data_IF_341634095236
#
_entry.id   IF_341634095236
#
_cell.length_a   1.000
_cell.length_b   1.000
_cell.length_c   1.000
_cell.angle_alpha   90.00
_cell.angle_beta   90.00
_cell.angle_gamma   90.00
#
_symmetry.space_group_name_H-M   'P 1'
#
loop_
_entity.id
_entity.type
_entity.pdbx_description
1 polymer ?
#
# COMPACT_ATOMS: atom_id res chain seq x y z
N UNK A 1 -6.83 59.65 16.31
CA UNK A 1 -5.86 58.72 16.14
C UNK A 1 -5.47 57.62 16.60
N UNK A 2 -6.10 56.74 16.04
CA UNK A 2 -5.94 54.92 16.63
C UNK A 2 -4.95 54.31 15.56
N UNK A 3 -4.13 53.71 16.55
CA UNK A 3 -3.79 52.96 15.54
C UNK A 3 -3.53 51.13 15.82
N UNK A 4 -4.57 51.14 14.44
CA UNK A 4 -4.27 49.81 14.71
C UNK A 4 -3.54 48.80 14.35
N UNK A 5 -3.00 48.13 15.36
CA UNK A 5 -1.92 47.26 15.08
C UNK A 5 -2.64 45.54 14.86
N UNK A 6 -2.64 45.15 14.12
CA UNK A 6 -3.10 43.95 12.86
C UNK A 6 -1.85 42.83 13.94
N UNK A 7 -1.99 42.37 14.81
CA UNK A 7 -1.02 41.26 15.13
C UNK A 7 -1.57 40.10 14.18
N UNK A 8 -0.70 39.59 13.46
CA UNK A 8 -0.92 38.43 12.58
C UNK A 8 -0.35 37.41 12.82
N UNK A 9 -1.35 36.96 13.92
CA UNK A 9 -0.68 34.87 14.40
C UNK A 9 -0.84 34.56 13.75
N UNK A 10 0.13 33.57 13.35
CA UNK A 10 0.30 32.88 12.01
C UNK A 10 0.39 31.91 13.18
N UNK A 11 -0.74 31.09 13.01
CA UNK A 11 -0.80 29.59 13.60
C UNK A 11 -0.17 28.18 12.50
N UNK A 12 0.85 28.31 12.90
CA UNK A 12 0.99 26.98 12.17
C UNK A 12 0.05 25.68 12.35
N UNK A 13 -0.80 25.51 11.86
CA UNK A 13 -1.18 24.25 12.00
C UNK A 13 -0.47 23.13 12.06
N UNK A 14 0.01 23.05 13.35
CA UNK A 14 0.95 21.52 13.99
C UNK A 14 -0.20 20.17 14.02
N UNK A 15 -0.28 19.90 12.70
CA UNK A 15 -0.83 18.16 12.73
C UNK A 15 -0.49 18.07 14.04
N UNK A 16 -1.45 17.24 15.28
CA UNK A 16 -1.47 16.99 16.17
C UNK A 16 -0.19 15.68 15.97
N UNK A 17 0.65 15.31 15.86
CA UNK A 17 1.55 14.30 15.95
C UNK A 17 1.20 14.18 17.68
N UNK A 18 1.20 12.71 18.24
CA UNK A 18 1.07 12.61 19.23
C UNK A 18 2.46 12.98 20.12
N UNK A 19 3.07 13.87 21.20
CA UNK A 19 4.34 14.20 21.85
C UNK A 19 4.97 13.15 20.94
N UNK A 20 6.01 12.95 20.42
CA UNK A 20 7.27 12.30 19.82
C UNK A 20 6.52 11.70 18.73
N UNK A 21 5.30 11.82 17.85
CA UNK A 21 4.60 11.42 16.96
C UNK A 21 5.35 11.35 15.22
N UNK A 22 5.53 10.23 14.64
CA UNK A 22 5.70 10.35 13.20
C UNK A 22 4.74 10.82 12.14
N UNK A 23 5.08 11.78 11.50
CA UNK A 23 4.17 12.54 10.56
C UNK A 23 4.07 11.35 9.35
N UNK A 24 2.81 10.57 9.06
CA UNK A 24 2.71 10.13 7.77
C UNK A 24 2.51 10.73 6.80
N UNK A 25 3.15 11.33 5.98
CA UNK A 25 3.08 11.66 4.55
C UNK A 25 3.29 10.91 3.58
N UNK A 26 3.67 11.26 2.17
CA UNK A 26 4.18 10.34 0.98
C UNK A 26 4.54 9.27 0.88
N UNK A 27 4.43 8.14 0.97
CA UNK A 27 4.77 6.46 0.98
C UNK A 27 5.96 7.02 0.38
N UNK A 28 7.48 6.48 1.20
CA UNK A 28 8.87 6.67 0.84
C UNK A 28 9.03 6.25 -0.90
N UNK A 29 9.51 6.98 -1.83
CA UNK A 29 9.94 5.95 -2.99
C UNK A 29 10.36 5.31 -3.44
N UNK A 30 11.56 5.07 -1.86
CA UNK A 30 12.75 3.89 -2.01
C UNK A 30 12.21 2.61 -0.98
N UNK A 31 10.85 2.78 -0.62
CA UNK A 31 10.32 1.46 0.16
C UNK A 31 10.71 0.06 -0.21
N UNK A 32 10.42 0.04 -1.60
CA UNK A 32 10.71 -1.16 -1.87
C UNK A 32 11.72 -1.80 -2.17
N UNK A 33 12.98 -0.54 -2.22
CA UNK A 33 14.38 -0.59 -2.45
C UNK A 33 14.94 -1.37 -0.91
N UNK A 34 14.29 -0.38 -0.38
CA UNK A 34 14.59 -0.92 1.67
C UNK A 34 14.37 -1.95 1.97
N UNK A 35 12.77 -2.73 1.43
CA UNK A 35 12.22 -3.51 2.27
C UNK A 35 13.23 -4.80 0.33
N UNK A 36 14.13 -5.40 1.29
CA UNK A 36 14.85 -6.57 0.30
C UNK A 36 14.01 -7.49 0.14
N UNK A 37 12.40 -7.35 -0.30
CA UNK A 37 11.39 -8.18 -1.54
C UNK A 37 11.48 -8.61 -2.32
N UNK A 38 12.05 -9.76 -2.93
CA UNK A 38 11.92 -10.58 -4.42
C UNK A 38 10.37 -9.46 -5.01
N UNK A 39 10.69 -9.35 -6.55
CA UNK A 39 9.65 -8.77 -7.31
C UNK A 39 8.50 -10.48 -6.79
N UNK A 40 7.15 -10.21 -6.97
CA UNK A 40 5.94 -10.78 -6.86
C UNK A 40 5.93 -11.55 -8.65
N UNK A 41 6.10 -10.66 -9.27
CA UNK A 41 5.61 -10.95 -11.14
C UNK A 41 6.89 -10.91 -11.69
N UNK A 42 6.95 -11.66 -13.03
CA UNK A 42 8.01 -11.90 -13.37
C UNK A 42 8.34 -10.94 -14.55
N UNK A 43 9.19 -9.95 -15.13
CA UNK A 43 9.57 -9.34 -15.72
C UNK A 43 8.97 -9.55 -17.07
N UNK A 44 8.62 -10.36 -17.28
CA UNK A 44 8.20 -11.01 -19.24
C UNK A 44 6.95 -10.52 -18.80
N UNK A 45 5.83 -10.31 -17.52
CA UNK A 45 4.31 -10.28 -17.32
C UNK A 45 4.35 -8.93 -16.69
N UNK A 46 5.12 -7.81 -16.63
CA UNK A 46 5.46 -6.55 -16.28
C UNK A 46 5.80 -6.11 -17.63
N UNK A 47 6.63 -6.51 -18.86
CA UNK A 47 6.60 -5.79 -20.11
C UNK A 47 5.24 -6.17 -20.80
N UNK A 48 4.91 -7.13 -20.85
CA UNK A 48 3.67 -7.21 -21.84
C UNK A 48 2.44 -6.13 -21.15
N UNK A 49 2.18 -6.26 -20.24
CA UNK A 49 1.04 -5.11 -19.17
C UNK A 49 1.33 -3.83 -19.22
N UNK A 50 2.65 -3.84 -19.57
CA UNK A 50 3.40 -2.11 -19.45
C UNK A 50 2.57 -0.75 -20.46
N UNK A 51 1.74 -1.54 -21.41
CA UNK A 51 0.94 -0.91 -22.14
C UNK A 51 -0.85 -0.01 -22.13
N UNK A 52 -1.09 -1.06 -20.92
CA UNK A 52 -2.62 -0.80 -20.17
C UNK A 52 -2.45 0.25 -19.66
N UNK A 53 -3.79 0.77 -20.30
CA UNK A 53 -4.23 2.21 -19.39
C UNK A 53 -4.90 1.84 -17.88
N UNK A 54 -4.67 2.80 -17.61
CA UNK A 54 -5.06 2.77 -15.96
C UNK A 54 -4.59 0.84 -15.04
N UNK A 55 -4.74 1.67 -14.00
CA UNK A 55 -4.25 0.48 -12.85
C UNK A 55 -4.80 -0.50 -12.40
N UNK A 56 -5.82 -0.60 -12.73
CA UNK A 56 -7.43 -1.84 -12.28
C UNK A 56 -6.50 -2.69 -13.46
N UNK A 57 -6.53 -2.29 -14.73
CA UNK A 57 -6.27 -2.97 -16.23
C UNK A 57 -5.22 -3.51 -16.27
N UNK A 58 -4.17 -3.21 -15.62
CA UNK A 58 -2.78 -3.35 -15.42
C UNK A 58 -2.37 -4.53 -14.50
N UNK A 59 -3.29 -4.40 -13.33
CA UNK A 59 -3.19 -5.37 -12.56
C UNK A 59 -4.08 -6.70 -13.17
N UNK A 60 -5.07 -6.54 -13.67
CA UNK A 60 -6.06 -7.58 -14.42
C UNK A 60 -4.92 -8.32 -15.53
N UNK A 61 -4.17 -7.36 -16.57
CA UNK A 61 -3.29 -7.94 -17.28
C UNK A 61 -1.96 -8.99 -16.22
N UNK A 62 -1.63 -8.33 -15.05
CA UNK A 62 -0.50 -9.11 -14.71
C UNK A 62 -1.18 -10.43 -13.63
N UNK A 63 -2.99 -10.65 -13.86
CA UNK A 63 -3.13 -11.55 -13.24
C UNK A 63 -3.84 -12.56 -14.27
N UNK A 64 -3.76 -12.02 -15.45
CA UNK A 64 -3.92 -13.16 -16.88
C UNK A 64 -2.79 -13.69 -17.19
N UNK A 65 -1.45 -12.78 -17.45
CA UNK A 65 -0.66 -13.39 -18.14
C UNK A 65 0.11 -14.47 -16.75
N UNK A 66 0.20 -14.43 -15.54
CA UNK A 66 0.05 -15.38 -14.57
C UNK A 66 -0.43 -16.54 -14.15
N UNK A 67 -2.04 -16.52 -15.05
CA UNK A 67 -2.68 -17.76 -14.93
C UNK A 67 -3.26 -17.83 -13.53
N UNK A 68 -3.63 -16.14 -13.14
CA UNK A 68 -4.29 -16.40 -11.55
C UNK A 68 -6.18 -15.95 -11.87
N UNK A 69 -6.28 -16.06 -13.05
CA UNK A 69 -7.66 -15.92 -13.54
C UNK A 69 -8.25 -17.22 -13.69
N UNK A 70 -9.45 -17.27 -12.91
CA UNK A 70 -10.37 -18.29 -13.61
C UNK A 70 -11.84 -18.39 -13.62
N UNK A 71 -12.12 -18.16 -15.46
CA UNK A 71 -13.19 -17.85 -15.49
C UNK A 71 -13.42 -15.78 -16.16
N UNK A 72 -13.90 -15.43 -15.01
CA UNK A 72 -14.78 -13.93 -14.31
C UNK A 72 -13.74 -13.65 -13.35
N UNK A 73 -13.43 -14.19 -12.66
CA UNK A 73 -12.77 -13.83 -11.07
C UNK A 73 -11.18 -14.63 -10.76
N UNK A 74 -10.64 -13.92 -9.76
CA UNK A 74 -9.23 -14.08 -9.51
C UNK A 74 -9.27 -15.76 -8.86
N UNK A 75 -8.59 -16.57 -9.29
CA UNK A 75 -8.21 -17.78 -8.87
C UNK A 75 -7.11 -18.09 -7.89
N UNK A 76 -8.06 -17.53 -6.54
CA UNK A 76 -7.56 -16.74 -5.36
C UNK A 76 -6.58 -18.73 -4.64
N UNK A 77 -6.71 -20.15 -5.25
CA UNK A 77 -6.51 -21.34 -5.00
C UNK A 77 -4.65 -21.21 -5.67
N UNK A 78 -4.96 -20.65 -6.80
CA UNK A 78 -4.06 -20.65 -7.89
C UNK A 78 -2.74 -19.71 -7.20
N UNK A 79 -3.37 -18.39 -6.42
CA UNK A 79 -2.49 -17.39 -6.51
C UNK A 79 -2.13 -17.75 -4.96
N UNK A 80 -2.92 -18.19 -3.77
CA UNK A 80 -2.09 -19.34 -2.68
C UNK A 80 -1.29 -19.61 -3.39
N UNK A 81 -1.26 -20.89 -4.01
CA UNK A 81 -0.31 -22.14 -4.32
C UNK A 81 0.89 -20.78 -5.11
N UNK A 82 0.60 -20.49 -5.70
CA UNK A 82 1.79 -19.49 -6.07
C UNK A 82 3.09 -18.52 -4.83
N UNK A 83 1.90 -18.35 -3.80
CA UNK A 83 2.53 -17.57 -2.60
C UNK A 83 3.27 -18.34 -2.08
N UNK A 84 2.89 -19.65 -2.15
CA UNK A 84 3.41 -20.80 -0.98
C UNK A 84 4.58 -20.82 -1.94
N UNK A 85 5.05 -21.11 -3.71
CA UNK A 85 6.15 -21.56 -4.07
C UNK A 85 6.92 -20.45 -3.68
N UNK A 86 6.51 -19.59 -4.23
CA UNK A 86 7.46 -17.85 -3.34
C UNK A 86 8.07 -18.26 -2.39
N UNK A 87 7.46 -18.90 -1.49
CA UNK A 87 8.06 -18.63 0.08
C UNK A 87 8.58 -19.96 0.22
N UNK A 88 8.81 -21.01 -0.77
CA UNK A 88 9.64 -22.13 -0.80
C UNK A 88 11.21 -21.37 -0.83
N UNK A 89 10.85 -20.43 -2.13
CA UNK A 89 12.05 -19.45 -3.22
C UNK A 89 12.26 -18.75 -1.92
N UNK A 90 11.73 -18.76 -1.03
CA UNK A 90 12.01 -17.21 -0.39
C UNK A 90 12.00 -17.52 1.35
N UNK A 91 12.40 -18.51 2.15
CA UNK A 91 12.18 -18.27 3.38
C UNK A 91 11.75 -17.44 4.68
N UNK A 92 12.75 -16.75 4.01
CA UNK A 92 12.76 -15.49 4.92
C UNK A 92 11.44 -14.93 5.20
N UNK A 93 10.39 -15.00 3.97
CA UNK A 93 9.06 -14.29 3.57
C UNK A 93 8.06 -14.76 4.39
N UNK A 94 8.77 -16.26 4.60
CA UNK A 94 7.11 -16.97 4.61
C UNK A 94 6.33 -16.82 5.68
N UNK A 95 6.90 -16.16 7.02
CA UNK A 95 5.63 -15.60 7.82
C UNK A 95 4.79 -14.41 7.58
N UNK A 96 5.12 -13.43 6.44
CA UNK A 96 4.57 -12.53 6.07
C UNK A 96 3.78 -13.16 5.01
N UNK A 97 4.05 -14.23 4.03
CA UNK A 97 3.69 -14.71 3.14
C UNK A 97 2.09 -15.39 4.13
N UNK A 98 2.25 -16.19 5.16
CA UNK A 98 1.11 -17.08 5.73
C UNK A 98 -0.09 -15.98 5.80
N UNK A 99 0.68 -14.32 6.68
CA UNK A 99 -0.22 -13.32 6.95
C UNK A 99 -1.22 -13.01 5.69
N UNK A 100 -0.29 -12.60 4.63
CA UNK A 100 -0.86 -12.20 3.15
C UNK A 100 -1.94 -13.36 2.66
N UNK A 101 -1.45 -14.42 2.88
CA UNK A 101 -2.75 -15.29 2.36
C UNK A 101 -3.89 -15.41 3.32
N UNK A 102 -3.44 -15.27 4.50
CA UNK A 102 -4.97 -15.56 5.16
C UNK A 102 -5.36 -13.90 5.56
N UNK A 103 -5.05 -13.18 5.17
CA UNK A 103 -5.72 -11.51 5.79
C UNK A 103 -6.21 -10.98 4.11
N UNK A 104 -5.87 -11.36 2.74
CA UNK A 104 -5.81 -11.30 1.80
C UNK A 104 -6.73 -12.24 0.63
N UNK A 105 -6.43 -13.38 0.32
CA UNK A 105 -7.34 -14.47 0.12
C UNK A 105 -8.61 -14.57 0.54
N UNK A 106 -8.42 -14.70 1.98
CA UNK A 106 -10.07 -15.22 2.69
C UNK A 106 -11.31 -14.54 2.34
N UNK A 107 -11.65 -13.55 3.18
CA UNK A 107 -13.26 -13.04 3.01
C UNK A 107 -12.77 -11.81 1.84
N UNK A 108 -14.20 -11.34 1.31
CA UNK A 108 -14.09 -10.34 0.25
C UNK A 108 -13.45 -9.43 0.64
N UNK A 109 -12.54 -8.68 0.47
CA UNK A 109 -11.51 -7.29 0.31
C UNK A 109 -12.54 -6.39 0.22
N UNK A 110 -12.38 -5.41 1.29
CA UNK A 110 -13.17 -3.70 0.70
C UNK A 110 -12.17 -3.37 -0.35
N UNK A 111 -13.12 -2.32 -1.29
CA UNK A 111 -12.33 -1.80 -1.86
C UNK A 111 -10.99 -0.86 -0.99
N UNK A 112 -9.78 -1.10 -1.83
CA UNK A 112 -8.34 -0.70 -1.17
C UNK A 112 -8.27 0.77 -1.57
N UNK A 113 -8.98 1.19 -2.83
CA UNK A 113 -8.35 2.43 -3.52
C UNK A 113 -9.90 3.09 -4.33
N UNK A 114 -9.20 3.69 -5.50
CA UNK A 114 -10.26 4.57 -6.11
C UNK A 114 -10.98 3.82 -7.28
N UNK A 115 -10.46 2.47 -7.67
CA UNK A 115 -10.41 1.48 -8.57
C UNK A 115 -11.85 0.80 -7.72
N UNK A 116 -12.72 1.19 -7.21
CA UNK A 116 -14.05 0.40 -5.92
C UNK A 116 -14.20 -1.32 -6.47
N UNK A 117 -14.56 -1.01 -8.28
CA UNK A 117 -15.02 -2.51 -8.52
C UNK A 117 -13.46 -3.12 -9.20
N UNK A 118 -12.10 -3.61 -8.78
CA UNK A 118 -10.94 -3.92 -9.06
C UNK A 118 -10.25 -5.01 -8.06
N UNK A 119 -11.33 -6.30 -7.82
CA UNK A 119 -10.61 -7.27 -6.47
C UNK A 119 -9.06 -7.24 -6.97
N UNK A 120 -8.65 -7.50 -7.90
CA UNK A 120 -7.38 -8.01 -8.09
C UNK A 120 -6.47 -6.96 -7.91
N UNK A 121 -6.57 -5.34 -8.02
CA UNK A 121 -5.82 -4.45 -7.20
C UNK A 121 -6.11 -4.35 -5.76
N UNK A 122 -7.12 -4.41 -4.74
CA UNK A 122 -7.38 -5.37 -3.79
C UNK A 122 -7.11 -5.91 -3.10
N UNK A 123 -6.39 -7.50 -3.74
CA UNK A 123 -5.37 -8.38 -3.40
C UNK A 123 -4.62 -8.28 -3.73
N UNK A 124 -4.04 -7.29 -4.19
CA UNK A 124 -2.58 -7.30 -4.49
C UNK A 124 -2.02 -5.87 -4.01
N UNK A 125 -2.91 -4.87 -3.12
CA UNK A 125 -2.55 -4.03 -2.70
C UNK A 125 -2.59 -4.49 -0.75
N UNK A 126 -3.78 -5.53 -0.58
CA UNK A 126 -3.40 -6.09 0.66
C UNK A 126 -2.17 -6.95 0.78
N UNK A 127 -1.74 -7.72 -0.59
CA UNK A 127 -0.39 -8.31 0.16
C UNK A 127 0.91 -7.69 0.10
N UNK A 128 0.84 -6.22 -0.57
CA UNK A 128 1.72 -5.53 -0.24
C UNK A 128 1.98 -4.82 0.84
N UNK A 129 0.56 -4.34 1.26
CA UNK A 129 1.13 -4.19 2.43
C UNK A 129 1.37 -5.16 3.60
N UNK A 130 0.71 -6.24 3.76
CA UNK A 130 1.44 -7.31 4.50
C UNK A 130 3.13 -7.12 4.31
N UNK A 131 3.40 -7.65 2.90
CA UNK A 131 4.92 -7.24 2.87
C UNK A 131 5.41 -6.33 3.82
N UNK A 132 5.01 -5.38 3.68
CA UNK A 132 5.71 -4.30 4.06
C UNK A 132 5.16 -4.24 5.57
N UNK A 133 4.25 -4.48 6.17
CA UNK A 133 3.86 -4.54 7.98
C UNK A 133 4.36 -5.39 8.27
N UNK A 134 4.59 -6.68 7.79
CA UNK A 134 5.14 -8.19 8.52
C UNK A 134 6.54 -8.26 7.89
N UNK A 135 7.14 -7.70 7.34
CA UNK A 135 9.06 -8.10 6.87
C UNK A 135 9.22 -8.50 8.34
N UNK A 136 10.43 -9.04 8.55
CA UNK A 136 11.24 -9.36 9.72
C UNK A 136 12.03 -8.14 9.73
N UNK A 137 12.64 -7.81 10.44
CA UNK A 137 14.09 -6.61 10.74
C UNK A 137 15.12 -7.11 9.68
N UNK A 138 15.15 -8.23 9.12
CA UNK A 138 16.44 -8.60 8.14
C UNK A 138 15.52 -8.49 6.61
N UNK A 139 14.54 -8.03 6.89
CA UNK A 139 13.89 -8.23 5.63
C UNK A 139 14.33 -6.49 5.13
N UNK A 140 15.00 -5.87 6.05
CA UNK A 140 14.70 -3.96 5.88
C UNK A 140 16.56 -4.33 5.94
N UNK A 141 16.97 -3.45 4.66
CA UNK A 141 18.25 -2.69 4.14
C UNK A 141 18.56 -1.85 5.79
N UNK A 142 19.49 -1.58 6.60
CA UNK A 142 20.17 -1.34 7.36
C UNK A 142 20.57 0.25 7.18
N UNK A 143 21.06 0.39 5.48
CA UNK A 143 21.54 1.76 5.20
C UNK A 143 20.45 2.89 5.77
N UNK A 144 21.51 4.25 5.61
CA UNK A 144 20.79 5.42 6.29
C UNK A 144 19.98 5.70 5.84
N UNK A 145 19.48 5.75 4.35
CA UNK A 145 18.63 6.06 3.18
C UNK A 145 17.32 5.25 3.15
N UNK A 146 17.65 4.06 4.06
CA UNK A 146 15.78 3.36 4.69
C UNK A 146 15.64 3.59 5.94
N UNK A 147 16.32 4.50 6.67
CA UNK A 147 15.49 4.50 8.37
C UNK A 147 14.02 5.38 8.01
N UNK A 148 13.83 6.25 6.84
CA UNK A 148 12.51 6.55 6.72
C UNK A 148 11.72 5.62 6.36
N UNK A 149 11.92 4.48 5.52
CA UNK A 149 11.53 3.45 4.91
C UNK A 149 10.24 2.98 6.25
N UNK A 150 11.53 2.57 6.77
CA UNK A 150 11.19 1.69 7.75
C UNK A 150 10.83 2.16 9.51
N UNK A 151 10.52 3.58 9.79
CA UNK A 151 9.83 3.98 10.59
C UNK A 151 8.46 4.47 10.04
N UNK A 152 8.53 4.78 8.48
CA UNK A 152 7.03 4.87 7.83
C UNK A 152 6.57 3.59 7.89
N UNK A 153 7.04 2.16 7.59
CA UNK A 153 6.51 1.02 7.79
C UNK A 153 5.96 0.16 8.92
N UNK A 154 6.52 0.81 10.01
CA UNK A 154 6.45 0.61 11.13
C UNK A 154 5.20 1.23 11.70
N UNK A 155 4.62 2.73 11.01
CA UNK A 155 4.14 3.69 11.75
C UNK A 155 2.81 4.06 11.56
N UNK A 156 3.45 4.24 10.46
CA UNK A 156 1.96 4.77 9.21
C UNK A 156 1.23 3.44 8.08
N UNK A 157 0.02 3.98 8.08
CA UNK A 157 -0.51 3.64 6.74
C UNK A 157 0.15 3.03 5.67
N UNK A 158 -0.15 1.89 4.46
CA UNK A 158 0.40 2.07 3.65
C UNK A 158 -0.86 2.02 2.67
N UNK A 159 -0.78 3.11 1.81
CA UNK A 159 -1.96 3.25 0.98
C UNK A 159 -1.77 3.56 -0.68
N UNK A 160 -2.98 3.62 -1.29
CA UNK A 160 -2.82 3.63 -2.63
C UNK A 160 -2.55 5.66 -2.77
N UNK A 161 -1.67 5.85 -3.45
CA UNK A 161 -1.73 7.47 -3.46
C UNK A 161 -3.07 8.11 -4.11
N UNK A 162 -4.45 7.26 -4.73
CA UNK A 162 -5.18 8.25 -5.46
C UNK A 162 -6.05 8.42 -4.25
N UNK A 163 -5.78 8.76 -2.97
CA UNK A 163 -6.51 8.57 -1.40
C UNK A 163 -6.81 10.29 -0.86
N UNK A 164 -7.37 10.71 -2.31
CA UNK A 164 -7.82 12.33 -1.47
C UNK A 164 -9.39 12.29 -2.03
N UNK A 165 -9.86 11.13 -2.66
CA UNK A 165 -11.32 11.49 -3.57
C UNK A 165 -12.43 11.39 -2.35
N UNK A 166 -13.19 11.62 -2.26
CA UNK A 166 -14.50 11.76 -1.46
C UNK A 166 -15.14 10.42 -1.55
N UNK A 167 -15.30 9.71 -2.25
CA UNK A 167 -15.75 8.54 -2.71
C UNK A 167 -15.42 7.23 -1.94
N UNK A 168 -13.72 7.63 -0.77
CA UNK A 168 -13.67 6.06 -0.03
C UNK A 168 -14.42 6.25 0.92
N UNK A 169 -14.70 4.94 1.11
CA UNK A 169 -15.65 4.88 2.51
C UNK A 169 -15.54 5.21 3.64
N UNK A 170 -15.55 5.53 4.62
CA UNK A 170 -14.88 5.83 6.32
C UNK A 170 -14.55 4.88 6.94
N UNK A 171 -13.14 4.92 7.52
CA UNK A 171 -12.75 3.40 7.64
C UNK A 171 -11.31 2.47 7.03
N UNK A 172 -11.54 2.82 5.30
CA UNK A 172 -10.34 2.91 4.50
C UNK A 172 -9.21 3.22 4.53
N UNK A 173 -8.25 2.84 4.43
CA UNK A 173 -6.90 3.46 4.54
C UNK A 173 -6.51 4.54 4.46
N UNK A 174 -7.51 5.46 3.64
CA UNK A 174 -7.09 6.72 3.27
C UNK A 174 -8.78 7.45 3.23
N UNK A 175 -9.24 6.97 4.73
CA UNK A 175 -10.45 8.11 4.35
C UNK A 175 -9.75 9.48 5.41
N UNK A 176 -9.46 10.14 4.21
CA UNK A 176 -9.60 11.74 4.64
C UNK A 176 -10.67 12.16 5.31
N UNK A 177 -9.96 12.53 6.97
CA UNK A 177 -10.92 13.47 7.46
C UNK A 177 -10.78 15.24 6.95
N UNK A 178 -11.62 15.37 5.84
CA UNK A 178 -11.50 16.64 5.83
C UNK A 178 -12.21 17.01 7.21
N UNK A 179 -11.23 17.86 8.12
CA UNK A 179 -11.63 18.38 8.52
C UNK A 179 -12.53 19.74 8.39
N UNK A 180 -13.81 20.24 9.15
CA UNK A 180 -14.47 21.59 8.33
C UNK A 180 -13.87 22.08 7.67
N UNK A 181 -13.80 22.74 6.46
CA UNK A 181 -13.57 23.74 5.63
C UNK A 181 -14.12 24.96 6.32
N UNK A 182 -13.53 25.46 7.00
CA UNK A 182 -13.80 26.79 7.23
C UNK A 182 -14.11 27.88 6.02
N UNK A 183 -15.27 27.82 5.68
CA UNK A 183 -15.74 28.98 4.63
C UNK A 183 -15.11 30.79 5.08
#
# INVERSE_FOLDING_TARGET
MYKVVILIAICFAACHAAPGGVFCGETPKNLFRCLTAPLLVSDEATTKCRSTSGQCERINCLFRESKWWSGDAVDKVKFATFLNEYGKKNPQWVPTIEHAKTACLGETLKPQGTDLNCPTFDITHCVYVSFIRFASASSWSTADDCSNAREFARSCPVCPTDCYATAIPIGSCNACYYGPTSS
#
